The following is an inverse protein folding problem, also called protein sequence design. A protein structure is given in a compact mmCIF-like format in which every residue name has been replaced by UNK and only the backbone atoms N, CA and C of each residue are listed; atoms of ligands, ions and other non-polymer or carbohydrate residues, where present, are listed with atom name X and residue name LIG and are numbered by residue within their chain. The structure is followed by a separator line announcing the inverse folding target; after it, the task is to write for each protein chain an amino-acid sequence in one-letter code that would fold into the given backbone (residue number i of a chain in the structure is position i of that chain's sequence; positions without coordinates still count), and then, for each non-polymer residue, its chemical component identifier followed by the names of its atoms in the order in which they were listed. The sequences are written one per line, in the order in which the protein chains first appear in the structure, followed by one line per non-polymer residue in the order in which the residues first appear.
data_IF_313338252061
#
_entry.id   IF_313338252061
#
_cell.length_a   1.000
_cell.length_b   1.000
_cell.length_c   1.000
_cell.angle_alpha   90.00
_cell.angle_beta   90.00
_cell.angle_gamma   90.00
#
_symmetry.space_group_name_H-M   'P 1'
#
loop_
_entity.id
_entity.type
_entity.pdbx_description
1 polymer ?
#
# COMPACT_ATOMS: atom_id res chain seq x y z
N UNK A 1 -22.81 -18.38 45.88
CA UNK A 1 -22.78 -17.01 45.50
C UNK A 1 -20.83 -16.94 44.58
N UNK A 2 -21.56 -16.67 43.23
CA UNK A 2 -20.03 -16.37 42.43
C UNK A 2 -20.31 -15.35 41.43
N UNK A 3 -19.70 -14.40 41.45
CA UNK A 3 -20.08 -13.18 41.22
C UNK A 3 -20.26 -12.86 39.58
N UNK A 4 -20.46 -12.33 39.16
CA UNK A 4 -20.56 -12.03 37.58
C UNK A 4 -18.62 -11.17 37.20
N UNK A 5 -18.64 -11.11 35.91
CA UNK A 5 -16.90 -10.22 35.48
C UNK A 5 -17.90 -8.98 35.04
N UNK A 6 -17.03 -8.35 36.05
CA UNK A 6 -16.45 -6.46 36.20
C UNK A 6 -17.10 -5.89 34.64
N UNK A 7 -17.55 -4.96 34.29
CA UNK A 7 -17.56 -4.36 33.15
C UNK A 7 -16.64 -3.25 33.86
N UNK A 8 -15.07 -3.28 33.32
CA UNK A 8 -14.43 -2.47 33.28
C UNK A 8 -14.87 -1.18 32.17
N UNK A 9 -16.06 -0.45 32.50
CA UNK A 9 -16.49 0.49 31.61
C UNK A 9 -15.13 1.97 31.70
N UNK A 10 -14.68 2.28 30.46
CA UNK A 10 -13.55 3.04 30.19
C UNK A 10 -13.86 4.31 30.78
N UNK A 11 -12.88 5.01 32.30
CA UNK A 11 -12.67 6.08 32.71
C UNK A 11 -13.07 6.90 31.37
N UNK A 12 -13.70 7.70 31.32
CA UNK A 12 -13.55 9.38 30.41
C UNK A 12 -13.02 10.16 31.48
N UNK A 13 -11.87 10.27 31.55
CA UNK A 13 -11.20 11.28 31.95
C UNK A 13 -10.96 12.34 31.28
N UNK A 14 -11.35 13.83 31.52
CA UNK A 14 -11.57 14.65 30.98
C UNK A 14 -9.81 15.06 31.16
N UNK A 15 -9.70 15.69 29.22
CA UNK A 15 -8.08 15.80 29.28
C UNK A 15 -7.75 17.09 30.29
N UNK A 16 -6.32 17.30 30.58
CA UNK A 16 -5.80 18.30 31.18
C UNK A 16 -5.54 19.35 30.32
N UNK A 17 -5.82 20.78 30.66
CA UNK A 17 -5.89 21.67 29.84
C UNK A 17 -4.79 21.77 28.92
N UNK A 18 -3.51 21.32 29.42
CA UNK A 18 -2.31 21.37 28.53
C UNK A 18 -2.18 20.51 27.63
N UNK A 19 -3.36 19.00 27.99
CA UNK A 19 -3.24 17.79 26.92
C UNK A 19 -4.01 18.80 25.29
N UNK A 20 -5.27 19.09 26.10
CA UNK A 20 -6.02 20.09 24.94
C UNK A 20 -5.66 20.94 24.13
N UNK A 21 -4.63 21.83 24.88
CA UNK A 21 -3.31 22.79 23.42
C UNK A 21 -2.84 22.32 23.10
N UNK A 22 -1.71 21.47 23.55
CA UNK A 22 -0.90 20.50 22.71
C UNK A 22 -1.73 19.19 21.40
N UNK A 23 -3.56 18.92 21.61
CA UNK A 23 -3.62 18.14 21.04
C UNK A 23 -4.28 19.13 19.86
N UNK A 24 -4.69 20.47 19.39
CA UNK A 24 -4.91 21.35 19.37
C UNK A 24 -4.20 21.51 18.68
N UNK A 25 -2.61 21.84 18.71
CA UNK A 25 -1.66 22.68 18.01
C UNK A 25 -1.30 21.45 16.93
N UNK A 26 -1.22 19.85 17.58
CA UNK A 26 -0.87 18.86 16.36
C UNK A 26 -1.85 18.82 15.50
N UNK A 27 -3.39 18.57 15.91
CA UNK A 27 -4.33 18.54 14.58
C UNK A 27 -4.15 19.43 13.91
N UNK A 28 -3.61 20.56 13.49
CA UNK A 28 -3.73 21.96 12.83
C UNK A 28 -2.34 21.46 12.13
N UNK A 29 -1.38 20.68 12.63
CA UNK A 29 0.47 20.30 11.87
C UNK A 29 -0.38 18.91 11.38
N UNK A 30 -0.81 18.74 11.86
CA UNK A 30 -0.95 17.57 11.13
C UNK A 30 -2.43 17.57 9.69
N UNK A 31 -3.17 18.40 9.83
CA UNK A 31 -4.05 18.74 8.91
C UNK A 31 -2.79 19.77 7.38
N UNK A 32 -2.36 20.52 8.08
CA UNK A 32 -1.48 20.79 7.22
C UNK A 32 -0.59 20.03 6.75
N UNK A 33 -0.08 19.37 6.98
CA UNK A 33 1.28 18.16 6.35
C UNK A 33 0.35 16.98 5.11
N UNK A 34 -0.68 16.34 5.99
CA UNK A 34 -1.84 15.36 5.36
C UNK A 34 -2.22 16.49 3.72
N UNK A 35 -2.61 17.74 3.88
CA UNK A 35 -2.99 18.52 2.66
C UNK A 35 -1.50 18.27 2.02
N UNK A 36 -0.21 19.24 2.44
CA UNK A 36 0.78 18.70 1.14
C UNK A 36 1.02 17.24 0.81
N UNK A 37 0.71 16.41 1.22
CA UNK A 37 1.37 14.87 1.49
C UNK A 37 0.22 14.42 0.21
N UNK A 38 -0.67 15.05 0.18
CA UNK A 38 -1.68 14.63 -0.83
C UNK A 38 -1.62 15.30 -2.13
N UNK A 39 -1.23 16.73 -2.20
CA UNK A 39 -0.63 17.38 -3.51
C UNK A 39 0.25 16.82 -3.94
N UNK A 40 1.62 16.74 -3.16
CA UNK A 40 2.26 15.55 -3.54
C UNK A 40 2.28 13.96 -4.27
N UNK A 41 1.47 13.67 -3.41
CA UNK A 41 1.10 12.40 -4.01
C UNK A 41 0.73 12.03 -5.36
N UNK A 42 -0.45 13.50 -5.62
CA UNK A 42 -1.18 13.88 -6.56
C UNK A 42 -0.05 13.80 -7.74
N UNK A 43 0.95 14.96 -7.85
CA UNK A 43 2.07 15.05 -8.59
C UNK A 43 3.04 13.98 -8.77
N UNK A 44 3.21 13.13 -7.78
CA UNK A 44 4.34 11.85 -8.07
C UNK A 44 2.88 10.86 -8.77
N UNK A 45 1.96 10.88 -8.51
CA UNK A 45 0.88 10.00 -9.66
C UNK A 45 1.11 10.27 -11.05
N UNK A 46 1.13 11.56 -11.40
CA UNK A 46 1.17 12.25 -12.73
C UNK A 46 2.20 12.07 -13.49
N UNK A 47 3.42 12.13 -12.53
CA UNK A 47 4.66 11.95 -12.83
C UNK A 47 5.22 10.64 -13.41
N UNK A 48 4.90 9.38 -12.23
CA UNK A 48 4.71 8.42 -12.98
C UNK A 48 4.14 7.30 -13.88
N UNK A 49 3.26 8.49 -14.25
CA UNK A 49 2.47 7.59 -16.05
C UNK A 49 3.18 8.24 -16.85
N UNK A 50 3.73 9.81 -16.68
CA UNK A 50 4.42 10.07 -17.98
C UNK A 50 5.67 9.86 -17.72
N UNK A 51 6.24 8.82 -16.78
CA UNK A 51 7.31 8.53 -16.87
C UNK A 51 7.22 6.64 -16.97
N UNK A 52 6.20 6.28 -17.10
CA UNK A 52 5.49 4.59 -17.61
C UNK A 52 5.71 4.67 -19.05
N UNK A 53 4.65 5.91 -19.35
CA UNK A 53 4.52 5.91 -20.98
C UNK A 53 5.97 6.40 -22.13
N UNK A 54 6.83 7.24 -21.23
CA UNK A 54 8.22 7.08 -21.72
C UNK A 54 8.91 5.64 -21.65
N UNK A 55 8.78 4.98 -20.91
CA UNK A 55 9.79 3.95 -20.17
C UNK A 55 9.04 3.07 -21.29
N UNK A 56 7.88 2.99 -21.70
CA UNK A 56 7.38 2.05 -22.80
C UNK A 56 8.11 2.09 -24.29
N UNK A 57 8.25 3.88 -24.88
CA UNK A 57 8.47 3.98 -26.04
C UNK A 57 10.24 3.32 -26.03
N UNK A 58 10.76 4.12 -25.06
CA UNK A 58 12.28 3.41 -24.78
C UNK A 58 12.55 2.05 -24.83
N UNK A 59 11.59 1.61 -23.97
CA UNK A 59 11.94 -0.07 -24.34
C UNK A 59 11.82 -0.62 -25.52
N UNK A 60 10.42 0.05 -26.32
CA UNK A 60 10.06 -0.68 -27.32
C UNK A 60 11.03 -0.18 -28.25
N UNK A 61 11.97 0.95 -28.51
CA UNK A 61 12.87 1.06 -29.25
C UNK A 61 13.95 0.32 -28.91
N UNK A 62 14.62 0.26 -27.56
CA UNK A 62 15.88 -0.52 -27.51
C UNK A 62 15.39 -2.11 -27.73
N UNK A 63 14.23 -3.05 -27.81
CA UNK A 63 13.61 -3.76 -28.18
C UNK A 63 13.60 -4.25 -29.78
N UNK A 64 13.20 -3.22 -30.63
CA UNK A 64 13.02 -3.19 -31.68
C UNK A 64 14.75 -3.07 -32.64
N UNK A 65 16.24 -2.66 -31.69
CA UNK A 65 16.97 -2.36 -32.33
C UNK A 65 18.33 -3.20 -31.70
N UNK A 66 17.77 -4.08 -30.92
CA UNK A 66 18.57 -5.01 -30.17
C UNK A 66 19.73 -3.88 -28.90
N UNK A 67 19.39 -3.08 -28.57
CA UNK A 67 20.39 -1.79 -28.12
C UNK A 67 20.34 -2.27 -26.37
N UNK A 68 21.20 -2.99 -25.67
CA UNK A 68 21.69 -3.09 -24.77
C UNK A 68 21.81 -2.40 -23.63
N UNK A 69 22.60 -0.82 -24.40
CA UNK A 69 23.10 0.00 -23.42
C UNK A 69 23.13 0.92 -24.46
N UNK A 70 22.68 2.42 -23.78
CA UNK A 70 22.55 3.51 -24.66
C UNK A 70 23.35 4.86 -24.01
N UNK A 71 23.88 5.48 -24.49
CA UNK A 71 24.44 6.22 -23.44
C UNK A 71 24.70 8.28 -24.03
N UNK A 72 24.01 8.55 -23.19
CA UNK A 72 23.17 10.00 -23.15
C UNK A 72 24.77 10.93 -23.03
N UNK A 73 24.41 11.46 -23.70
CA UNK A 73 26.15 12.83 -24.16
C UNK A 73 25.86 13.90 -23.79
N UNK A 74 24.34 13.99 -23.59
CA UNK A 74 24.05 15.25 -22.72
C UNK A 74 24.33 15.32 -20.99
N UNK A 75 24.18 14.47 -20.44
CA UNK A 75 23.84 14.01 -18.85
C UNK A 75 25.18 13.12 -18.29
N UNK A 76 25.87 12.81 -19.39
CA UNK A 76 27.30 12.08 -18.89
C UNK A 76 26.91 10.62 -18.23
N UNK A 77 25.54 10.37 -18.59
CA UNK A 77 24.57 8.89 -18.17
C UNK A 77 24.62 7.77 -18.83
N UNK A 78 23.88 6.57 -19.13
CA UNK A 78 23.79 5.41 -19.30
C UNK A 78 22.64 4.92 -19.05
N UNK A 79 21.46 4.56 -19.96
CA UNK A 79 20.16 3.75 -20.19
C UNK A 79 20.79 2.37 -20.40
N UNK A 80 20.45 1.79 -20.03
CA UNK A 80 20.50 -0.08 -19.86
C UNK A 80 19.29 -1.32 -20.17
N UNK A 81 19.45 -1.99 -20.96
CA UNK A 81 18.06 -2.35 -20.89
C UNK A 81 18.71 -4.17 -19.89
N UNK A 82 18.13 -4.16 -19.47
CA UNK A 82 18.32 -5.43 -18.40
C UNK A 82 16.52 -6.10 -18.22
N UNK A 83 16.84 -7.02 -18.28
CA UNK A 83 15.47 -8.32 -18.19
C UNK A 83 15.89 -9.27 -16.96
N UNK A 84 15.11 -8.90 -16.04
CA UNK A 84 14.83 -9.66 -14.49
C UNK A 84 13.59 -10.59 -14.58
N UNK A 85 13.80 -12.26 -14.31
CA UNK A 85 12.85 -12.80 -14.19
C UNK A 85 12.76 -12.95 -12.43
N UNK A 86 11.42 -12.57 -12.16
CA UNK A 86 11.07 -12.25 -10.63
C UNK A 86 9.71 -13.36 -10.50
N UNK A 87 9.95 -14.47 -9.56
CA UNK A 87 8.27 -15.13 -9.01
C UNK A 87 7.47 -14.08 -8.89
N UNK A 88 6.27 -14.03 -9.63
CA UNK A 88 5.05 -13.09 -9.38
C UNK A 88 4.76 -12.98 -8.14
N UNK A 89 4.08 -11.95 -7.42
CA UNK A 89 3.66 -12.09 -5.82
C UNK A 89 2.38 -12.81 -5.99
N UNK A 90 2.17 -13.46 -4.74
CA UNK A 90 0.95 -14.64 -4.68
C UNK A 90 -0.05 -14.01 -4.14
N UNK A 91 -1.05 -13.01 -5.51
CA UNK A 91 -1.87 -12.76 -5.00
C UNK A 91 -3.09 -13.84 -4.80
N UNK A 92 -4.04 -13.13 -4.11
CA UNK A 92 -5.21 -14.32 -3.89
C UNK A 92 -5.86 -15.36 -4.92
N UNK A 93 -6.03 -14.72 -6.35
CA UNK A 93 -6.49 -15.16 -7.54
C UNK A 93 -4.72 -16.33 -7.81
N UNK A 94 -3.70 -15.79 -7.92
CA UNK A 94 -2.66 -16.65 -8.25
C UNK A 94 -2.35 -17.99 -7.14
N UNK A 95 -2.93 -17.54 -6.11
CA UNK A 95 -3.05 -18.52 -4.71
C UNK A 95 -3.72 -19.61 -5.01
N UNK A 96 -4.89 -19.12 -5.18
CA UNK A 96 -6.21 -20.31 -5.37
C UNK A 96 -5.68 -21.06 -6.31
N UNK A 97 -5.42 -20.51 -7.93
CA UNK A 97 -5.60 -21.04 -9.13
C UNK A 97 -3.72 -22.33 -8.51
N UNK A 98 -2.91 -21.71 -7.96
CA UNK A 98 -1.81 -22.58 -7.66
C UNK A 98 -2.50 -24.16 -6.15
N UNK A 99 -3.19 -23.49 -5.84
CA UNK A 99 -3.78 -24.34 -4.84
C UNK A 99 -4.58 -25.50 -5.88
N UNK A 100 -5.65 -24.81 -6.57
CA UNK A 100 -6.33 -25.82 -7.32
C UNK A 100 -5.36 -26.93 -8.34
N UNK A 101 -4.52 -26.25 -8.73
CA UNK A 101 -3.24 -27.04 -9.47
C UNK A 101 -2.47 -28.12 -8.36
N UNK A 102 -2.31 -27.63 -7.06
CA UNK A 102 -1.58 -28.59 -6.63
C UNK A 102 -2.05 -29.64 -5.76
N UNK A 103 -3.56 -29.30 -5.42
CA UNK A 103 -4.46 -30.09 -4.93
C UNK A 103 -5.49 -31.00 -5.75
N UNK A 104 -5.05 -30.52 -7.40
CA UNK A 104 -6.15 -31.32 -8.35
C UNK A 104 -7.44 -31.34 -8.10
N UNK A 105 -7.70 -29.85 -7.14
CA UNK A 105 -9.31 -30.16 -6.64
C UNK A 105 -9.87 -28.72 -6.31
N UNK A 106 -10.70 -27.82 -6.82
CA UNK A 106 -11.18 -26.60 -6.65
C UNK A 106 -12.17 -26.74 -5.51
N UNK A 107 -12.47 -27.68 -5.09
CA UNK A 107 -13.15 -27.82 -3.78
C UNK A 107 -12.44 -27.60 -2.37
N UNK A 108 -11.03 -28.50 -2.79
CA UNK A 108 -10.45 -27.78 -1.43
C UNK A 108 -9.19 -26.77 -1.41
N UNK A 109 -9.14 -26.42 -2.46
CA UNK A 109 -8.39 -25.48 -2.77
C UNK A 109 -8.97 -24.04 -2.31
N UNK A 110 -10.49 -23.93 -2.49
CA UNK A 110 -10.97 -23.23 -2.05
C UNK A 110 -11.74 -22.85 -0.76
N UNK A 111 -11.89 -24.36 0.26
CA UNK A 111 -11.84 -24.58 1.86
C UNK A 111 -10.43 -24.19 2.17
N UNK A 112 -9.37 -24.82 1.70
CA UNK A 112 -7.92 -23.91 2.30
C UNK A 112 -8.14 -22.34 2.35
N UNK A 113 -8.29 -22.00 1.07
CA UNK A 113 -8.30 -19.80 0.89
C UNK A 113 -9.67 -19.70 2.34
N UNK A 114 -10.79 -20.37 2.00
CA UNK A 114 -11.59 -19.34 2.93
C UNK A 114 -10.96 -19.89 4.37
N UNK A 115 -10.17 -20.70 5.21
CA UNK A 115 -9.90 -21.43 6.01
C UNK A 115 -8.46 -20.21 6.43
N UNK A 116 -8.05 -20.04 5.34
CA UNK A 116 -6.54 -18.87 5.72
C UNK A 116 -7.57 -17.18 5.80
N UNK A 117 -8.70 -17.33 5.21
CA UNK A 117 -9.22 -15.76 5.37
C UNK A 117 -9.49 -15.59 6.93
N UNK A 118 -10.03 -16.99 7.13
CA UNK A 118 -10.90 -16.76 8.38
C UNK A 118 -10.11 -16.96 9.70
N UNK A 119 -8.55 -17.52 9.33
CA UNK A 119 -7.94 -17.78 10.48
C UNK A 119 -6.47 -16.65 10.48
N UNK A 120 -6.69 -16.00 9.64
CA UNK A 120 -5.54 -14.93 9.45
C UNK A 120 -5.48 -13.78 10.43
N UNK A 121 -4.31 -13.21 10.77
CA UNK A 121 -5.11 -12.47 12.13
C UNK A 121 -5.47 -11.17 11.79
N UNK A 122 -5.86 -10.54 12.32
CA UNK A 122 -6.66 -9.16 12.38
C UNK A 122 -5.82 -7.98 12.72
N UNK A 123 -5.23 -7.34 12.20
CA UNK A 123 -4.31 -6.05 12.98
C UNK A 123 -5.67 -5.11 12.70
N UNK A 124 -5.84 -4.61 14.27
CA UNK A 124 -6.65 -3.30 14.23
C UNK A 124 -5.58 -2.06 14.33
N UNK A 125 -5.70 -1.32 13.08
CA UNK A 125 -4.87 -0.13 12.70
C UNK A 125 -5.64 1.18 12.93
N UNK A 126 -5.33 2.12 14.28
CA UNK A 126 -6.02 3.40 14.68
C UNK A 126 -5.91 4.30 14.05
N UNK A 127 -6.54 5.13 12.92
CA UNK A 127 -6.15 6.53 12.64
C UNK A 127 -6.96 6.84 12.52
N UNK A 128 -6.41 8.67 12.66
CA UNK A 128 -7.10 9.65 12.04
C UNK A 128 -7.83 10.11 10.67
N UNK A 129 -9.09 10.78 10.74
CA UNK A 129 -9.90 10.85 9.07
C UNK A 129 -9.86 12.32 9.41
N UNK A 130 -9.72 13.11 8.79
CA UNK A 130 -10.17 14.76 8.69
C UNK A 130 -11.61 14.52 8.04
N UNK A 131 -12.94 14.75 8.18
CA UNK A 131 -14.10 15.21 7.37
C UNK A 131 -14.76 16.32 7.61
N UNK A 132 -14.73 17.33 6.56
CA UNK A 132 -14.74 18.50 6.65
C UNK A 132 -16.55 18.81 5.87
N UNK A 133 -17.11 18.85 6.80
CA UNK A 133 -18.54 19.33 6.97
C UNK A 133 -19.01 20.91 5.85
N UNK A 134 -19.91 20.34 5.65
CA UNK A 134 -20.11 21.54 4.35
C UNK A 134 -20.82 23.01 4.45
#
# INVERSE_FOLDING_TARGET
MSAAPENTEGTITTPQENEMSTLTHSIIEWRRLRELCDDAKQGLRENSKKMKALEEVILRVMKNHNIGALDLKSSGGRVLYKKQKRQAGLGQKNMVKLMTEGLKSEEQATALMKYIQEHREVVTKESIAYEKTE
#
